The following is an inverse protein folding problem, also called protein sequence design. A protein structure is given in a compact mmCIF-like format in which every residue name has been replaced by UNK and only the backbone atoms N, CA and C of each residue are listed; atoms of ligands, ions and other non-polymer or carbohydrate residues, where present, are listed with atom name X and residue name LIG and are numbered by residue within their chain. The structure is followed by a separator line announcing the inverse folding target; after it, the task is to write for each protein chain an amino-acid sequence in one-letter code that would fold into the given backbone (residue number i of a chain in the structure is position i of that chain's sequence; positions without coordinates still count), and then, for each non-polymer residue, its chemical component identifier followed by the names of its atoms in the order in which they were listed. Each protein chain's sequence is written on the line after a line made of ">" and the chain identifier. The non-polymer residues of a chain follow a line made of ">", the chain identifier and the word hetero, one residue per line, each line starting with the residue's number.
data_IF_447511300523
#
_entry.id   IF_447511300523
#
_cell.length_a   1.000
_cell.length_b   1.000
_cell.length_c   1.000
_cell.angle_alpha   90.00
_cell.angle_beta   90.00
_cell.angle_gamma   90.00
#
_symmetry.space_group_name_H-M   'P 1'
#
loop_
_entity.id
_entity.type
_entity.pdbx_description
1 polymer ?
#
# COMPACT_ATOMS: atom_id res chain seq x y z
N UNK A 1 -8.29 -20.42 7.25
CA UNK A 1 -6.67 -20.17 6.22
C UNK A 1 -6.70 -18.97 6.38
N UNK A 2 -5.44 -18.43 6.78
CA UNK A 2 -4.82 -17.32 7.55
C UNK A 2 -4.35 -16.18 6.37
N UNK A 3 -4.61 -15.27 6.10
CA UNK A 3 -4.45 -14.07 4.73
C UNK A 3 -3.48 -13.77 4.49
N UNK A 4 -2.53 -14.12 5.64
CA UNK A 4 -0.79 -14.25 5.26
C UNK A 4 -0.21 -15.51 4.27
N UNK A 5 -1.24 -16.59 4.86
CA UNK A 5 -0.73 -17.94 3.88
C UNK A 5 -1.43 -17.71 2.27
N UNK A 6 -2.23 -16.87 2.43
CA UNK A 6 -3.03 -17.01 1.14
C UNK A 6 -2.05 -15.84 0.11
N UNK A 7 -1.53 -14.71 0.78
CA UNK A 7 -0.49 -13.80 0.01
C UNK A 7 0.67 -14.72 -0.19
N UNK A 8 1.30 -15.49 0.25
CA UNK A 8 2.50 -15.85 0.39
C UNK A 8 1.83 -16.88 -0.68
N UNK A 9 0.84 -17.65 -0.72
CA UNK A 9 0.88 -18.80 -1.99
C UNK A 9 0.58 -17.81 -3.49
N UNK A 10 -0.12 -16.91 -3.39
CA UNK A 10 -0.11 -15.97 -4.20
C UNK A 10 0.69 -16.12 -5.05
N UNK A 11 1.97 -15.40 -3.97
CA UNK A 11 3.53 -15.33 -4.36
C UNK A 11 4.37 -16.33 -5.02
N UNK A 12 3.95 -17.45 -4.01
CA UNK A 12 4.74 -18.70 -4.98
C UNK A 12 4.15 -19.19 -6.18
N UNK A 13 2.68 -18.82 -6.51
CA UNK A 13 1.62 -19.23 -8.02
C UNK A 13 2.33 -18.24 -8.85
N UNK A 14 2.78 -17.03 -8.30
CA UNK A 14 3.72 -16.10 -9.63
C UNK A 14 4.74 -16.09 -10.15
N UNK A 15 5.60 -16.98 -8.68
CA UNK A 15 7.22 -16.94 -9.33
C UNK A 15 7.48 -18.22 -9.86
N UNK A 16 6.61 -19.16 -9.57
CA UNK A 16 6.41 -20.66 -10.46
C UNK A 16 5.58 -20.18 -12.22
N UNK A 17 4.57 -19.11 -12.10
CA UNK A 17 4.36 -18.82 -12.98
C UNK A 17 5.28 -18.64 -14.48
N UNK A 18 5.69 -17.41 -13.81
CA UNK A 18 7.02 -15.85 -13.97
C UNK A 18 8.43 -17.47 -14.85
N UNK A 19 8.48 -18.22 -13.79
CA UNK A 19 9.52 -18.83 -14.19
C UNK A 19 9.14 -20.10 -15.76
N UNK A 20 8.08 -20.53 -15.19
CA UNK A 20 7.27 -21.39 -16.93
C UNK A 20 7.43 -20.49 -18.00
N UNK A 21 7.40 -19.50 -17.58
CA UNK A 21 6.63 -18.20 -18.79
C UNK A 21 8.64 -17.66 -19.27
N UNK A 22 9.55 -17.95 -18.45
CA UNK A 22 10.84 -17.71 -18.66
C UNK A 22 11.34 -19.50 -19.95
N UNK A 23 10.89 -20.17 -19.26
CA UNK A 23 11.78 -20.99 -19.66
C UNK A 23 10.71 -21.77 -21.09
N UNK A 24 9.42 -21.06 -21.82
CA UNK A 24 9.04 -21.25 -22.52
C UNK A 24 9.75 -20.61 -23.53
N UNK A 25 10.01 -19.38 -23.42
CA UNK A 25 10.46 -18.45 -23.86
C UNK A 25 11.86 -19.03 -24.65
N UNK A 26 12.71 -18.92 -23.75
CA UNK A 26 14.14 -20.14 -23.85
C UNK A 26 13.89 -21.11 -24.53
N UNK A 27 13.18 -21.91 -24.52
CA UNK A 27 12.97 -23.65 -25.56
C UNK A 27 12.63 -22.83 -26.80
N UNK A 28 11.44 -22.07 -26.67
CA UNK A 28 10.91 -21.63 -27.79
C UNK A 28 12.39 -20.88 -28.67
N UNK A 29 12.87 -20.23 -28.53
CA UNK A 29 14.41 -19.18 -28.97
C UNK A 29 15.30 -20.83 -29.45
N UNK A 30 15.87 -21.44 -28.77
CA UNK A 30 16.34 -22.71 -28.62
C UNK A 30 16.00 -23.46 -29.88
N UNK A 31 14.22 -23.60 -30.14
CA UNK A 31 14.02 -24.24 -31.20
C UNK A 31 14.01 -23.67 -32.39
N UNK A 32 13.97 -22.17 -32.55
CA UNK A 32 14.22 -21.40 -33.58
C UNK A 32 15.72 -21.78 -34.33
N UNK A 33 16.63 -21.62 -33.20
CA UNK A 33 17.84 -21.41 -33.70
C UNK A 33 18.64 -22.64 -33.80
N UNK A 34 18.17 -23.46 -33.24
CA UNK A 34 19.10 -24.94 -33.54
C UNK A 34 18.49 -25.80 -34.28
N UNK A 35 18.58 -26.24 -35.57
CA UNK A 35 18.20 -27.33 -35.94
C UNK A 35 18.70 -28.79 -35.41
N UNK A 36 19.60 -28.59 -34.44
CA UNK A 36 20.06 -29.83 -34.49
C UNK A 36 20.23 -30.07 -32.47
N UNK A 37 18.68 -30.07 -32.34
CA UNK A 37 18.40 -29.83 -30.65
C UNK A 37 18.25 -31.68 -30.96
N UNK A 38 19.22 -32.59 -29.78
CA UNK A 38 19.01 -34.16 -29.70
C UNK A 38 17.79 -34.92 -29.13
N UNK A 39 17.39 -33.63 -28.78
CA UNK A 39 16.03 -34.35 -27.75
C UNK A 39 15.04 -34.01 -28.72
N UNK A 40 14.02 -34.57 -28.86
CA UNK A 40 12.70 -34.04 -29.73
C UNK A 40 11.88 -33.03 -28.74
N UNK A 41 11.97 -31.91 -30.27
CA UNK A 41 10.74 -30.86 -29.48
C UNK A 41 9.42 -31.66 -29.14
N UNK A 42 8.44 -32.20 -29.71
CA UNK A 42 7.68 -33.02 -28.82
C UNK A 42 8.06 -33.39 -27.15
N UNK A 43 9.11 -34.17 -27.18
CA UNK A 43 9.60 -34.77 -25.76
C UNK A 43 9.57 -32.96 -24.43
N UNK A 44 9.90 -32.00 -25.35
CA UNK A 44 10.16 -30.65 -24.82
C UNK A 44 8.78 -29.77 -24.73
N UNK A 45 8.24 -29.93 -25.82
CA UNK A 45 6.41 -29.96 -25.49
C UNK A 45 5.69 -30.30 -24.46
N UNK A 46 5.82 -31.94 -24.47
CA UNK A 46 4.93 -32.31 -23.50
C UNK A 46 5.72 -32.47 -22.10
N UNK A 47 6.36 -32.24 -21.78
CA UNK A 47 6.90 -31.18 -20.20
C UNK A 47 6.68 -30.48 -19.99
N UNK A 48 6.58 -29.38 -20.59
CA UNK A 48 6.00 -27.85 -20.53
C UNK A 48 4.66 -27.49 -20.29
N UNK A 49 3.77 -28.70 -20.97
CA UNK A 49 2.27 -28.89 -20.78
C UNK A 49 2.32 -29.62 -19.54
N UNK A 50 3.13 -30.50 -19.04
CA UNK A 50 2.68 -30.83 -18.12
C UNK A 50 3.25 -30.38 -16.86
N UNK A 51 3.78 -29.39 -16.59
CA UNK A 51 4.45 -28.47 -15.98
C UNK A 51 3.03 -27.32 -15.56
N UNK A 52 2.50 -26.98 -16.63
CA UNK A 52 1.64 -26.13 -16.94
C UNK A 52 0.05 -26.48 -15.96
N UNK A 53 -0.17 -28.07 -16.45
CA UNK A 53 -1.04 -28.31 -16.23
C UNK A 53 -1.23 -28.49 -14.44
N UNK A 54 -0.02 -29.03 -14.00
CA UNK A 54 0.71 -28.97 -12.73
C UNK A 54 0.05 -27.94 -11.73
N UNK A 55 1.01 -26.79 -12.55
CA UNK A 55 0.71 -25.32 -12.21
C UNK A 55 -0.79 -24.89 -12.06
N UNK A 56 -1.29 -25.13 -13.08
CA UNK A 56 -2.95 -24.89 -12.99
C UNK A 56 -3.35 -25.53 -12.29
N UNK A 57 -3.74 -27.07 -11.62
CA UNK A 57 -4.53 -27.95 -11.03
C UNK A 57 -4.37 -27.17 -9.90
N UNK A 58 -3.14 -27.13 -9.43
CA UNK A 58 -2.64 -26.63 -7.53
C UNK A 58 -3.22 -24.62 -7.69
N UNK A 59 -3.31 -23.93 -8.86
CA UNK A 59 -3.96 -22.87 -8.56
C UNK A 59 -5.61 -22.92 -8.75
N UNK A 60 -6.18 -23.56 -9.55
CA UNK A 60 -7.75 -24.12 -9.29
C UNK A 60 -8.11 -24.45 -7.98
N UNK A 61 -6.93 -25.63 -7.47
CA UNK A 61 -7.62 -25.87 -6.37
C UNK A 61 -7.32 -25.31 -5.55
N UNK A 62 -6.54 -23.90 -5.33
CA UNK A 62 -6.42 -22.95 -4.40
C UNK A 62 -7.93 -22.25 -4.47
N UNK A 63 -8.19 -21.50 -5.50
CA UNK A 63 -9.30 -20.65 -5.83
C UNK A 63 -10.36 -21.23 -6.51
N UNK A 64 -10.41 -22.71 -5.84
CA UNK A 64 -11.88 -23.29 -6.13
C UNK A 64 -13.16 -22.75 -6.08
N UNK A 65 -13.43 -21.69 -5.32
CA UNK A 65 -14.62 -20.74 -4.82
C UNK A 65 -14.61 -19.55 -5.49
N UNK A 66 -13.65 -19.27 -6.45
CA UNK A 66 -13.96 -18.02 -7.17
C UNK A 66 -14.35 -18.45 -8.42
N UNK A 67 -15.47 -17.62 -9.04
CA UNK A 67 -15.90 -17.87 -10.36
C UNK A 67 -14.78 -17.72 -11.75
N UNK A 68 -13.81 -16.65 -11.65
CA UNK A 68 -13.33 -16.58 -12.24
C UNK A 68 -11.84 -17.39 -12.60
N UNK A 69 -12.12 -18.11 -11.92
CA UNK A 69 -10.77 -19.35 -12.07
C UNK A 69 -11.34 -19.84 -13.10
N UNK A 70 -12.24 -20.01 -13.92
CA UNK A 70 -12.71 -20.55 -14.96
C UNK A 70 -12.43 -20.28 -16.49
N UNK A 71 -11.54 -18.99 -16.54
CA UNK A 71 -11.31 -18.13 -17.47
C UNK A 71 -10.01 -18.61 -18.03
N UNK A 72 -8.97 -19.57 -17.05
CA UNK A 72 -7.52 -19.67 -16.94
C UNK A 72 -7.81 -21.58 -17.90
N UNK A 73 -7.64 -21.48 -18.82
CA UNK A 73 -7.60 -22.26 -20.03
C UNK A 73 -7.14 -23.72 -19.51
N UNK A 74 -7.24 -24.64 -20.17
CA UNK A 74 -6.99 -26.28 -19.87
C UNK A 74 -5.83 -26.60 -21.05
N UNK A 75 -4.79 -27.47 -20.75
CA UNK A 75 -4.04 -27.65 -21.66
C UNK A 75 -4.44 -28.86 -22.83
N UNK A 76 -5.32 -29.54 -22.27
CA UNK A 76 -5.67 -30.65 -23.11
C UNK A 76 -6.39 -30.97 -24.47
N UNK A 77 -6.47 -30.13 -25.20
CA UNK A 77 -6.15 -29.81 -26.58
C UNK A 77 -4.85 -29.29 -27.57
N UNK A 78 -3.92 -28.92 -26.62
CA UNK A 78 -2.70 -28.82 -27.18
C UNK A 78 -1.98 -29.80 -27.87
N UNK A 79 -1.40 -29.87 -29.26
CA UNK A 79 -1.13 -31.11 -29.98
C UNK A 79 0.34 -30.78 -30.02
N UNK A 80 1.15 -30.59 -28.71
CA UNK A 80 2.98 -31.45 -28.98
C UNK A 80 3.24 -30.16 -30.16
N UNK A 81 2.97 -29.09 -30.69
CA UNK A 81 3.60 -28.45 -32.49
C UNK A 81 4.38 -27.08 -31.92
N UNK A 82 5.04 -26.49 -32.67
CA UNK A 82 6.31 -25.40 -32.26
C UNK A 82 4.92 -24.21 -32.09
N UNK A 83 4.09 -24.16 -32.69
CA UNK A 83 3.16 -23.35 -32.73
C UNK A 83 2.17 -23.25 -31.17
N UNK A 84 2.00 -24.42 -30.69
CA UNK A 84 1.49 -23.87 -29.16
C UNK A 84 2.85 -23.96 -28.09
N UNK A 85 3.85 -23.47 -27.97
CA UNK A 85 4.17 -22.75 -27.62
C UNK A 85 4.34 -21.56 -27.00
N UNK A 86 3.57 -20.77 -28.09
CA UNK A 86 3.05 -19.29 -28.05
C UNK A 86 1.78 -19.32 -27.48
N UNK A 87 0.89 -20.21 -27.70
CA UNK A 87 -0.69 -20.47 -27.18
C UNK A 87 -0.62 -20.63 -25.25
N UNK A 88 0.71 -21.75 -25.00
CA UNK A 88 0.95 -22.27 -23.85
C UNK A 88 1.89 -20.67 -23.50
N UNK A 89 2.58 -19.85 -23.38
CA UNK A 89 2.79 -18.51 -23.21
C UNK A 89 1.35 -17.67 -23.23
N UNK A 90 1.02 -17.86 -23.82
CA UNK A 90 -0.20 -16.97 -23.44
C UNK A 90 -1.19 -17.18 -22.22
N UNK A 91 -1.22 -18.86 -22.19
CA UNK A 91 -1.78 -19.30 -21.26
C UNK A 91 -1.40 -18.71 -19.66
N UNK A 92 -0.23 -18.96 -20.17
CA UNK A 92 0.55 -18.32 -18.72
C UNK A 92 0.41 -17.01 -18.52
N UNK A 93 0.17 -16.04 -19.75
CA UNK A 93 0.29 -14.63 -19.27
C UNK A 93 -1.48 -14.39 -19.24
N UNK A 94 -2.22 -15.30 -18.76
CA UNK A 94 -3.89 -15.34 -18.33
C UNK A 94 -3.71 -15.50 -16.78
N UNK A 95 -2.57 -16.71 -16.29
CA UNK A 95 -2.55 -17.44 -15.03
C UNK A 95 -1.86 -15.70 -14.50
N UNK A 96 -0.65 -14.98 -14.83
CA UNK A 96 -0.52 -13.98 -14.63
C UNK A 96 -0.83 -12.98 -14.22
N UNK A 97 -1.92 -12.69 -15.36
CA UNK A 97 -2.97 -11.27 -15.50
C UNK A 97 -3.98 -11.30 -14.08
N UNK A 98 -4.31 -13.50 -13.80
CA UNK A 98 -5.52 -13.28 -13.11
C UNK A 98 -4.82 -13.25 -11.57
N UNK A 99 -3.40 -14.06 -11.41
CA UNK A 99 -2.71 -13.65 -9.59
C UNK A 99 -2.10 -12.08 -9.57
N UNK A 100 -2.39 -11.36 -10.61
CA UNK A 100 -2.59 -9.89 -10.54
C UNK A 100 -3.52 -9.12 -9.75
N UNK A 101 -4.88 -9.71 -10.53
CA UNK A 101 -5.82 -9.28 -10.04
C UNK A 101 -6.32 -9.64 -8.80
N UNK A 102 -5.83 -10.60 -7.91
CA UNK A 102 -5.96 -11.40 -6.68
C UNK A 102 -5.53 -10.86 -5.51
N UNK A 103 -3.87 -10.39 -6.02
CA UNK A 103 -3.22 -9.93 -5.55
C UNK A 103 -3.61 -8.47 -5.14
N UNK A 104 -4.34 -7.80 -6.15
CA UNK A 104 -4.36 -6.10 -5.83
C UNK A 104 -5.17 -6.46 -4.89
N UNK A 105 -6.29 -7.43 -5.22
CA UNK A 105 -7.55 -7.39 -4.05
C UNK A 105 -7.38 -7.59 -2.77
N UNK A 106 -6.02 -8.40 -2.14
CA UNK A 106 -5.16 -8.47 -0.99
C UNK A 106 -4.05 -7.57 -0.85
N UNK A 107 -4.13 -6.26 -1.72
CA UNK A 107 -3.32 -5.24 -0.93
C UNK A 107 -4.29 -3.96 -0.88
N UNK A 108 -5.92 -4.27 -1.62
CA UNK A 108 -6.79 -3.76 -1.04
C UNK A 108 -7.53 -3.85 0.30
N UNK A 109 -6.72 -4.69 1.18
CA UNK A 109 -7.06 -4.72 2.62
C UNK A 109 -6.40 -3.37 3.50
N UNK A 110 -7.47 -2.88 4.31
CA UNK A 110 -7.16 -1.82 5.04
C UNK A 110 -5.98 -1.62 6.01
N UNK A 111 -5.15 -0.51 5.47
CA UNK A 111 -3.65 -0.34 6.16
C UNK A 111 -4.65 -0.04 7.81
N UNK A 112 -4.28 -1.10 9.05
CA UNK A 112 -4.88 0.21 10.31
C UNK A 112 -3.55 0.80 10.78
N UNK A 113 -4.50 2.19 10.91
CA UNK A 113 -3.91 3.44 11.37
C UNK A 113 -3.60 2.87 12.86
N UNK A 114 -2.84 2.89 14.10
CA UNK A 114 -2.99 2.28 15.30
C UNK A 114 -3.57 4.04 16.29
N UNK A 115 -4.81 4.09 16.22
CA UNK A 115 -5.37 4.98 17.15
C UNK A 115 -5.80 4.48 18.32
N UNK A 116 -5.43 4.76 19.82
CA UNK A 116 -6.46 5.04 20.57
C UNK A 116 -7.52 5.60 20.42
N UNK A 117 -8.82 5.38 20.67
CA UNK A 117 -10.18 5.96 20.42
C UNK A 117 -10.19 6.99 21.58
N UNK A 118 -9.46 6.83 22.59
CA UNK A 118 -9.38 8.07 24.14
C UNK A 118 -8.27 9.12 23.30
N UNK A 119 -6.99 9.12 22.34
CA UNK A 119 -6.55 10.01 22.57
C UNK A 119 -7.58 11.12 21.31
N UNK A 120 -8.44 10.45 20.66
CA UNK A 120 -9.33 11.34 19.50
C UNK A 120 -9.83 12.25 20.54
N UNK A 121 -10.84 11.72 21.83
CA UNK A 121 -11.46 12.79 22.27
C UNK A 121 -10.78 14.13 23.38
N UNK A 122 -9.88 14.22 22.83
CA UNK A 122 -9.43 15.47 23.72
C UNK A 122 -9.13 16.43 22.74
N UNK A 123 -9.11 16.17 21.26
CA UNK A 123 -9.13 17.03 20.28
C UNK A 123 -10.83 18.22 19.93
N UNK A 124 -10.62 18.73 19.78
CA UNK A 124 -11.83 19.64 19.26
C UNK A 124 -12.59 18.62 18.32
N UNK A 125 -13.99 19.07 18.62
CA UNK A 125 -14.75 18.22 17.53
C UNK A 125 -14.55 18.49 15.96
N UNK A 126 -14.28 19.22 15.10
CA UNK A 126 -13.97 19.91 14.16
C UNK A 126 -13.03 19.20 13.67
N UNK A 127 -11.94 19.25 14.07
CA UNK A 127 -10.19 18.47 14.36
C UNK A 127 -10.78 17.52 14.38
N UNK A 128 -11.50 16.39 15.01
CA UNK A 128 -11.64 14.97 15.26
C UNK A 128 -12.18 14.32 14.26
N UNK A 129 -13.14 14.99 13.22
CA UNK A 129 -13.52 14.45 12.43
C UNK A 129 -12.38 14.24 10.97
N UNK A 130 -11.63 15.56 11.37
CA UNK A 130 -10.73 16.05 10.00
C UNK A 130 -9.60 14.55 10.28
N UNK A 131 -9.23 14.64 11.67
CA UNK A 131 -8.32 13.39 11.41
C UNK A 131 -8.88 11.93 11.20
N UNK A 132 -9.86 11.32 11.82
CA UNK A 132 -10.83 10.51 10.89
C UNK A 132 -10.47 10.23 9.75
N UNK A 133 -11.40 11.03 8.86
CA UNK A 133 -11.43 11.54 7.77
C UNK A 133 -10.25 10.84 6.95
N UNK A 134 -8.59 11.74 7.32
CA UNK A 134 -7.47 11.59 7.38
C UNK A 134 -6.84 10.10 7.13
N UNK A 135 -7.41 9.57 8.26
CA UNK A 135 -6.97 8.23 8.79
C UNK A 135 -7.49 7.30 7.90
N UNK A 136 -9.35 7.75 7.95
CA UNK A 136 -9.68 6.50 6.46
C UNK A 136 -9.26 6.50 5.52
N UNK A 137 -9.10 7.78 4.73
CA UNK A 137 -8.09 8.11 3.28
C UNK A 137 -5.98 7.36 3.50
N UNK A 138 -6.07 7.32 4.64
CA UNK A 138 -5.00 6.55 5.00
C UNK A 138 -4.74 4.98 4.81
N UNK A 139 -6.17 4.45 5.24
CA UNK A 139 -6.99 3.30 5.16
C UNK A 139 -7.07 2.63 4.29
N UNK A 140 -7.53 3.08 3.27
CA UNK A 140 -7.43 3.31 1.52
C UNK A 140 -6.43 3.30 0.71
N UNK A 141 -5.10 3.57 1.06
CA UNK A 141 -3.94 3.83 -0.01
C UNK A 141 -4.03 5.44 -0.71
N UNK A 142 -5.08 6.05 0.20
CA UNK A 142 -5.28 7.70 -0.68
C UNK A 142 -4.14 8.43 -0.14
N UNK A 143 -2.99 8.24 0.25
CA UNK A 143 -1.73 8.82 0.98
C UNK A 143 -2.11 10.44 0.63
N UNK A 144 -1.88 10.27 -0.61
CA UNK A 144 -2.70 12.12 -0.99
C UNK A 144 -3.79 12.63 -0.46
N UNK A 145 -4.56 12.35 -0.40
CA UNK A 145 -6.17 12.47 0.12
C UNK A 145 -5.65 12.80 1.73
N UNK A 146 -4.95 12.15 2.41
CA UNK A 146 -4.63 11.74 4.04
C UNK A 146 -3.67 13.09 4.43
N UNK A 147 -2.70 13.61 3.36
CA UNK A 147 -1.79 14.20 3.33
C UNK A 147 -2.57 16.00 3.28
N UNK A 148 -3.24 15.73 2.10
CA UNK A 148 -4.38 17.10 2.06
C UNK A 148 -5.30 17.67 3.42
N UNK A 149 -6.21 16.25 3.82
CA UNK A 149 -6.58 16.62 5.29
C UNK A 149 -6.20 16.95 5.84
N UNK A 150 -4.65 15.91 6.92
CA UNK A 150 -3.81 16.29 7.52
C UNK A 150 -2.96 17.86 7.37
N UNK A 151 -3.37 18.29 6.19
CA UNK A 151 -3.01 19.62 6.56
C UNK A 151 -3.83 20.90 6.96
N UNK A 152 -5.18 20.51 6.76
CA UNK A 152 -6.50 21.14 7.34
C UNK A 152 -5.95 21.14 8.56
N UNK A 153 -6.38 19.63 9.18
CA UNK A 153 -6.62 19.31 10.63
C UNK A 153 -5.30 20.02 11.59
N UNK A 154 -4.24 20.42 10.87
CA UNK A 154 -2.66 20.86 11.23
C UNK A 154 -2.94 22.71 11.52
N UNK A 155 -3.42 23.29 10.72
CA UNK A 155 -3.71 24.15 10.92
C UNK A 155 -4.78 24.58 12.17
N UNK A 156 -5.88 23.83 11.90
CA UNK A 156 -7.24 23.72 13.15
C UNK A 156 -6.56 23.71 14.33
N UNK A 157 -5.60 22.71 14.51
CA UNK A 157 -4.98 21.98 16.10
C UNK A 157 -4.54 23.52 16.33
N UNK A 158 -3.37 23.90 15.45
CA UNK A 158 -2.06 25.37 15.81
C UNK A 158 -3.29 26.48 15.93
N UNK A 159 -4.10 26.72 15.67
CA UNK A 159 -5.18 28.09 15.58
C UNK A 159 -5.95 28.06 16.74
N UNK A 160 -6.32 26.57 17.29
CA UNK A 160 -7.69 26.40 18.35
C UNK A 160 -6.33 26.19 19.42
N UNK A 161 -5.34 25.57 19.67
CA UNK A 161 -3.85 25.91 20.88
C UNK A 161 -3.62 27.10 21.07
N UNK A 162 -3.17 28.18 20.05
CA UNK A 162 -2.61 29.15 19.96
C UNK A 162 -4.34 29.92 20.83
N UNK A 163 -5.47 29.46 20.26
CA UNK A 163 -6.71 30.41 21.32
C UNK A 163 -6.73 30.33 22.62
N UNK A 164 -6.80 28.67 22.78
CA UNK A 164 -6.40 28.33 24.31
C UNK A 164 -5.89 28.65 25.47
N UNK A 165 -4.32 29.11 24.68
CA UNK A 165 -3.42 29.61 25.65
C UNK A 165 -3.16 31.19 25.29
N UNK A 166 -4.01 31.57 24.78
CA UNK A 166 -3.70 33.40 24.43
C UNK A 166 -2.91 33.69 24.14
N UNK A 167 -2.72 33.20 23.34
CA UNK A 167 -1.89 33.04 21.47
C UNK A 167 -2.54 34.12 20.36
N UNK A 168 -1.50 34.98 19.87
CA UNK A 168 -2.10 35.42 18.47
C UNK A 168 -1.73 34.63 17.48
N UNK A 169 -2.68 34.32 16.61
CA UNK A 169 -2.29 33.31 15.44
C UNK A 169 -2.05 33.73 14.06
N UNK A 170 -0.63 33.77 13.75
CA UNK A 170 0.03 34.59 12.98
C UNK A 170 0.67 33.68 11.48
N UNK A 171 -0.16 32.90 11.24
CA UNK A 171 0.18 31.63 10.46
C UNK A 171 0.78 30.32 11.33
N UNK A 172 0.96 29.34 10.32
CA UNK A 172 1.08 27.76 10.94
C UNK A 172 2.29 27.82 11.90
N UNK A 173 3.70 28.42 11.20
CA UNK A 173 4.97 28.27 11.77
C UNK A 173 5.01 29.17 13.01
N UNK A 174 4.53 30.15 12.74
CA UNK A 174 4.61 31.45 13.72
C UNK A 174 3.78 30.77 15.29
N UNK A 175 2.80 30.49 15.10
CA UNK A 175 1.73 29.34 15.85
C UNK A 175 2.47 28.54 16.51
N UNK A 176 2.99 27.65 16.06
CA UNK A 176 4.08 26.76 16.23
C UNK A 176 5.09 27.04 17.19
N UNK A 177 5.57 27.97 16.99
CA UNK A 177 6.87 28.53 17.43
C UNK A 177 6.64 29.42 18.87
N UNK A 178 5.07 30.18 19.13
CA UNK A 178 4.33 30.71 20.28
C UNK A 178 4.17 29.42 21.17
N UNK A 179 3.62 28.25 20.68
CA UNK A 179 3.13 27.52 21.19
C UNK A 179 4.49 26.69 22.24
N UNK A 180 5.61 26.60 21.43
CA UNK A 180 6.69 26.08 22.08
C UNK A 180 7.19 26.85 23.02
N UNK A 181 7.58 28.35 22.83
CA UNK A 181 7.90 29.20 23.98
C UNK A 181 6.48 29.55 25.14
N UNK A 182 5.97 29.07 25.00
CA UNK A 182 4.86 29.13 26.13
C UNK A 182 4.75 27.77 26.86
N UNK A 183 6.03 26.49 26.30
CA UNK A 183 6.34 25.21 27.11
C UNK A 183 5.24 24.36 26.76
N UNK A 184 3.74 24.39 25.39
CA UNK A 184 3.08 23.51 25.25
C UNK A 184 3.19 22.10 24.53
N UNK A 185 4.45 22.91 23.92
CA UNK A 185 5.15 21.79 22.57
C UNK A 185 6.72 21.61 22.79
N UNK A 186 6.65 20.32 23.30
CA UNK A 186 8.44 19.67 23.56
C UNK A 186 9.23 19.75 22.13
N UNK A 187 10.60 19.80 22.55
CA UNK A 187 11.15 20.28 21.57
C UNK A 187 11.76 19.21 20.09
N UNK A 188 11.10 18.09 20.77
CA UNK A 188 11.55 17.15 19.82
C UNK A 188 9.93 17.26 18.76
N UNK A 189 8.72 17.22 19.36
CA UNK A 189 7.67 17.46 18.41
C UNK A 189 7.28 19.00 18.15
N UNK A 190 8.48 19.93 18.49
CA UNK A 190 8.22 21.31 17.95
C UNK A 190 9.24 21.05 16.36
N UNK A 191 10.45 20.68 16.48
CA UNK A 191 11.20 20.26 15.35
C UNK A 191 10.61 19.27 14.03
N UNK A 192 10.20 18.49 14.63
CA UNK A 192 8.97 17.29 13.30
C UNK A 192 7.80 18.28 13.22
N UNK A 193 7.21 19.29 14.35
CA UNK A 193 6.29 19.84 12.98
C UNK A 193 6.37 20.82 12.39
N UNK A 194 7.68 21.60 12.54
CA UNK A 194 8.38 22.64 11.63
C UNK A 194 8.92 22.26 10.51
N UNK A 195 9.26 20.84 10.23
CA UNK A 195 9.71 19.67 9.33
C UNK A 195 8.61 19.80 8.51
N UNK A 196 7.33 19.21 8.94
CA UNK A 196 6.00 18.87 9.06
C UNK A 196 4.87 20.32 7.98
N UNK A 197 5.37 21.47 8.44
CA UNK A 197 5.17 22.81 7.89
C UNK A 197 5.45 22.83 6.65
N UNK A 198 6.95 23.03 6.47
CA UNK A 198 7.72 23.22 5.66
C UNK A 198 7.87 22.51 4.39
N UNK A 199 7.73 21.32 4.65
CA UNK A 199 7.01 19.74 3.61
C UNK A 199 5.70 20.12 3.13
N UNK A 200 4.75 20.71 3.98
CA UNK A 200 3.25 20.74 3.87
C UNK A 200 3.24 22.22 2.41
N UNK A 201 3.86 22.90 2.75
CA UNK A 201 3.85 23.98 2.20
C UNK A 201 4.67 24.29 0.84
N UNK A 202 5.83 24.18 1.13
CA UNK A 202 6.81 23.76 -0.16
C UNK A 202 6.03 22.13 -1.21
N UNK A 203 5.14 21.34 -0.78
CA UNK A 203 5.32 20.22 -1.36
C UNK A 203 3.79 19.53 -1.65
N UNK A 204 3.04 19.96 -0.78
CA UNK A 204 1.51 19.56 -0.49
C UNK A 204 1.04 20.85 -1.49
N UNK A 205 0.79 21.38 -0.82
CA UNK A 205 0.49 23.17 -0.68
C UNK A 205 0.42 23.65 -2.58
N UNK A 206 1.65 23.22 -3.05
CA UNK A 206 2.26 23.83 -3.84
C UNK A 206 1.49 23.15 -5.35
N UNK A 207 2.21 22.19 -5.40
CA UNK A 207 2.00 20.97 -6.45
C UNK A 207 2.32 19.50 -6.32
N UNK A 208 0.91 18.98 -5.30
CA UNK A 208 1.06 17.36 -4.98
C UNK A 208 1.03 16.47 -6.24
N UNK A 209 1.87 15.54 -5.59
CA UNK A 209 2.00 14.37 -6.69
C UNK A 209 1.90 12.89 -6.03
N UNK A 210 1.73 11.99 -6.45
CA UNK A 210 2.27 10.70 -5.60
C UNK A 210 3.23 10.25 -5.37
N UNK A 211 4.88 10.75 -5.75
CA UNK A 211 5.90 10.60 -5.65
C UNK A 211 6.34 11.16 -4.02
N UNK A 212 5.23 12.87 -3.88
CA UNK A 212 5.70 13.26 -2.59
C UNK A 212 4.58 12.74 -1.72
N UNK A 213 3.43 12.71 -1.73
CA UNK A 213 2.60 11.98 -0.91
C UNK A 213 3.00 10.95 -0.87
N UNK A 214 4.23 10.54 -0.09
CA UNK A 214 4.10 8.88 0.37
C UNK A 214 3.17 8.71 1.01
N UNK A 215 2.93 6.76 1.93
CA UNK A 215 2.49 6.42 2.86
C UNK A 215 3.21 6.67 4.02
N UNK A 216 4.53 7.18 4.05
CA UNK A 216 5.71 7.67 5.34
C UNK A 216 5.56 8.54 5.46
N UNK A 217 5.62 9.27 4.17
CA UNK A 217 4.49 10.76 4.42
C UNK A 217 2.93 11.20 5.38
N UNK A 218 2.46 10.38 5.14
CA UNK A 218 0.81 10.67 5.73
C UNK A 218 0.90 10.08 6.58
N UNK A 219 1.46 8.78 6.84
CA UNK A 219 1.84 8.34 8.83
C UNK A 219 2.27 9.71 9.53
N UNK A 220 3.70 9.93 9.01
CA UNK A 220 4.29 10.88 9.72
C UNK A 220 3.37 12.00 10.21
N UNK A 221 2.63 12.32 9.38
CA UNK A 221 1.44 14.01 9.14
C UNK A 221 0.19 13.27 10.85
N UNK A 222 -0.01 12.07 10.10
CA UNK A 222 -1.03 11.82 11.46
C UNK A 222 -0.49 11.48 13.00
N UNK A 223 0.46 10.68 12.86
CA UNK A 223 0.92 10.77 14.66
C UNK A 223 1.18 12.01 14.82
N UNK A 224 2.27 12.55 13.81
CA UNK A 224 2.39 13.81 14.89
C UNK A 224 1.42 15.03 15.19
N UNK A 225 0.04 15.07 14.31
CA UNK A 225 -1.25 15.71 14.58
C UNK A 225 -1.36 14.99 16.02
N UNK A 226 -1.85 13.72 16.23
CA UNK A 226 -2.14 13.11 17.37
C UNK A 226 -1.45 13.30 18.62
N UNK A 227 0.11 13.66 18.20
CA UNK A 227 0.84 14.03 19.33
C UNK A 227 0.56 15.53 19.79
N UNK A 228 0.46 16.23 18.69
CA UNK A 228 0.04 17.64 18.84
C UNK A 228 -1.31 17.97 19.98
N UNK A 229 -2.12 17.26 19.63
CA UNK A 229 -3.13 17.27 19.97
C UNK A 229 -3.25 16.83 21.32
N UNK A 230 -2.39 15.63 21.97
CA UNK A 230 -2.44 15.32 22.81
C UNK A 230 -1.82 16.35 24.38
N UNK A 231 -0.48 17.23 23.13
CA UNK A 231 -0.02 17.69 23.58
C UNK A 231 -0.31 19.12 24.42
N UNK A 232 -1.53 19.53 23.61
CA UNK A 232 -2.51 20.93 23.62
C UNK A 232 -3.33 20.72 24.37
N UNK A 233 -4.09 19.25 24.20
CA UNK A 233 -5.98 19.06 24.60
C UNK A 233 -5.39 18.33 25.56
N UNK A 234 -4.95 17.45 26.28
CA UNK A 234 -5.23 16.53 26.90
C UNK A 234 -5.23 17.05 28.36
N UNK A 235 -5.80 17.27 29.37
CA UNK A 235 -6.57 16.93 30.90
C UNK A 235 -5.04 16.88 31.65
N UNK A 236 -4.30 18.36 32.53
CA UNK A 236 -3.33 18.15 32.72
C UNK A 236 -3.18 17.02 34.34
N UNK A 237 -3.90 16.61 34.88
CA UNK A 237 -4.58 15.37 35.74
C UNK A 237 -3.67 14.01 35.50
N UNK A 238 -2.98 13.72 34.33
CA UNK A 238 -1.57 12.84 34.27
C UNK A 238 -0.44 13.12 34.29
N UNK A 239 -0.05 14.81 34.44
CA UNK A 239 1.45 14.64 34.91
C UNK A 239 1.63 15.27 35.88
N UNK A 240 0.71 15.45 37.09
CA UNK A 240 0.97 14.94 38.35
C UNK A 240 1.45 13.60 39.15
N UNK A 241 1.30 12.82 38.59
CA UNK A 241 1.95 11.09 38.88
C UNK A 241 3.11 11.24 38.63
N UNK A 242 3.63 11.48 37.62
CA UNK A 242 4.98 10.17 37.41
C UNK A 242 6.45 10.86 37.37
#
# INVERSE_FOLDING_TARGET
>A
MSQTFKKEKIIEFEERAKKLKSDITELYNISIQSPFIYISEEYVIERIIKIYENLRKDIVSFFKDDPTIRSIPSAEDLRTSSDDFLILSSYVDQILGFLKGKKLMFEDEKRSFPIDENELNYLPQSTQQLIMEAISEFEYRHSYACCCICGLAFESLVKEGCKKYGLEYNGLANGIRALKEKGKIKEDLFKTLLDLEKYYRDKISAHVTSEVATDEKARLFLSALLSLGKALFSSTSDQINR
#
